data_IF_120978445408
#
_entry.id   IF_120978445408
#
_cell.length_a   1.000
_cell.length_b   1.000
_cell.length_c   1.000
_cell.angle_alpha   90.00
_cell.angle_beta   90.00
_cell.angle_gamma   90.00
#
_symmetry.space_group_name_H-M   'P 1'
#
loop_
_entity.id
_entity.type
_entity.pdbx_description
1 polymer ?
#
# COMPACT_ATOMS: atom_id res chain seq x y z
N UNK A 1 -17.07 6.33 9.45
CA UNK A 1 -15.95 5.38 9.32
C UNK A 1 -15.17 4.76 7.80
N UNK A 2 -15.72 3.99 7.01
CA UNK A 2 -15.65 4.19 5.74
C UNK A 2 -14.80 4.73 4.82
N UNK A 3 -15.75 5.91 4.78
CA UNK A 3 -15.33 7.46 3.98
C UNK A 3 -14.02 7.68 3.84
N UNK A 4 -13.51 7.60 5.87
CA UNK A 4 -12.46 8.36 6.21
C UNK A 4 -11.43 7.42 6.01
N UNK A 5 -11.16 6.50 6.04
CA UNK A 5 -9.96 5.00 5.76
C UNK A 5 -9.11 5.54 4.37
N UNK A 6 -10.45 6.20 3.17
CA UNK A 6 -9.75 6.10 1.93
C UNK A 6 -9.03 7.94 2.07
N UNK A 7 -9.63 9.13 2.35
CA UNK A 7 -9.27 10.18 3.05
C UNK A 7 -8.03 10.15 3.43
N UNK A 8 -7.37 9.26 4.52
CA UNK A 8 -6.47 8.38 5.14
C UNK A 8 -5.74 8.12 3.99
N UNK A 9 -5.72 7.30 3.30
CA UNK A 9 -4.95 6.89 2.15
C UNK A 9 -4.49 7.67 1.02
N UNK A 10 -5.27 8.47 0.70
CA UNK A 10 -4.82 9.59 -0.20
C UNK A 10 -4.18 11.00 0.83
N UNK A 11 -4.37 10.61 1.37
CA UNK A 11 -3.42 12.23 2.76
C UNK A 11 -2.09 11.57 3.06
N UNK A 12 -1.72 10.64 3.17
CA UNK A 12 -0.56 9.47 3.34
C UNK A 12 0.13 9.36 2.10
N UNK A 13 -0.53 9.00 0.80
CA UNK A 13 -0.08 8.82 -0.79
C UNK A 13 0.82 10.52 -0.71
N UNK A 14 -0.17 11.63 -0.36
CA UNK A 14 0.32 13.04 -0.66
C UNK A 14 1.55 13.34 0.33
N UNK A 15 1.47 13.01 1.58
CA UNK A 15 2.56 13.10 2.58
C UNK A 15 3.84 12.42 1.94
N UNK A 16 3.77 10.93 1.41
CA UNK A 16 4.99 10.53 0.61
C UNK A 16 5.77 11.27 -0.32
N UNK A 17 4.32 11.48 -0.96
CA UNK A 17 5.34 12.69 -2.16
C UNK A 17 5.34 13.62 -2.22
N UNK A 18 4.88 14.37 -1.22
CA UNK A 18 5.53 15.98 -0.69
C UNK A 18 7.11 14.85 0.06
N UNK A 19 7.31 14.27 0.47
CA UNK A 19 8.81 13.98 1.40
C UNK A 19 9.95 13.96 0.37
N UNK A 20 9.07 12.82 -0.33
CA UNK A 20 10.27 12.87 -1.77
C UNK A 20 10.15 14.44 -2.58
N UNK A 21 9.31 15.23 -2.47
CA UNK A 21 9.43 16.12 -2.81
C UNK A 21 10.22 17.33 -2.26
N UNK A 22 10.32 17.51 -0.95
CA UNK A 22 11.36 18.33 -0.03
C UNK A 22 12.83 17.64 0.55
N UNK A 23 12.92 16.30 0.60
CA UNK A 23 13.77 15.88 0.88
C UNK A 23 14.49 14.84 -0.04
N UNK A 24 13.82 14.52 -1.34
CA UNK A 24 14.56 13.98 -2.64
C UNK A 24 15.93 14.82 -2.75
N UNK A 25 16.24 15.85 -2.34
CA UNK A 25 17.40 16.49 -3.07
C UNK A 25 18.91 15.61 -3.50
N UNK A 26 19.11 14.63 -2.96
CA UNK A 26 19.96 13.67 -3.29
C UNK A 26 19.74 12.38 -4.39
N UNK A 27 18.57 12.66 -4.98
CA UNK A 27 17.47 12.13 -5.99
C UNK A 27 18.28 12.42 -7.26
N UNK A 28 18.62 11.66 -8.07
CA UNK A 28 18.85 12.51 -9.98
C UNK A 28 17.57 13.08 -10.50
N UNK A 29 17.13 14.44 -11.07
CA UNK A 29 16.46 15.07 -11.14
C UNK A 29 15.50 14.38 -11.70
N UNK A 30 15.89 13.82 -13.16
CA UNK A 30 14.99 12.89 -13.72
C UNK A 30 14.38 12.22 -12.88
N UNK A 31 15.21 10.91 -12.32
CA UNK A 31 14.29 9.99 -11.24
C UNK A 31 13.55 10.25 -10.58
N UNK A 32 13.80 11.87 -9.67
CA UNK A 32 12.94 12.41 -8.97
C UNK A 32 11.27 12.47 -9.47
N UNK A 33 11.08 12.88 -10.19
CA UNK A 33 10.41 13.83 -11.56
C UNK A 33 9.59 12.37 -11.45
N UNK A 34 10.07 11.20 -11.88
CA UNK A 34 9.48 9.92 -12.40
C UNK A 34 8.64 9.16 -11.79
N UNK A 35 9.71 9.22 -10.21
CA UNK A 35 9.10 8.61 -8.96
C UNK A 35 7.86 9.64 -8.46
N UNK A 36 8.01 10.82 -8.27
CA UNK A 36 6.25 11.83 -8.23
C UNK A 36 5.57 11.53 -9.42
N UNK A 37 5.44 11.95 -10.69
CA UNK A 37 4.52 11.20 -11.61
C UNK A 37 4.28 9.92 -11.02
N UNK A 38 4.69 9.52 -10.89
CA UNK A 38 4.54 7.55 -10.82
C UNK A 38 3.05 7.87 -9.25
N UNK A 39 3.76 8.80 -8.40
CA UNK A 39 3.05 8.55 -7.24
C UNK A 39 1.75 9.46 -7.16
N UNK A 40 1.64 10.31 -8.27
CA UNK A 40 0.78 11.00 -8.56
C UNK A 40 -0.29 10.98 -9.27
N UNK A 41 -0.15 9.64 -10.31
CA UNK A 41 -1.18 8.62 -11.40
C UNK A 41 -1.90 7.56 -10.51
N UNK A 42 -1.06 7.20 -9.33
CA UNK A 42 -1.53 6.68 -8.55
C UNK A 42 -2.66 7.46 -7.36
N UNK A 43 -2.21 8.18 -7.24
CA UNK A 43 -2.81 9.33 -6.22
C UNK A 43 -4.08 9.67 -6.64
N UNK A 44 -4.19 10.00 -8.69
CA UNK A 44 -5.76 10.44 -9.22
C UNK A 44 -6.20 8.90 -9.25
N UNK A 45 -5.87 8.10 -9.16
CA UNK A 45 -6.56 6.11 -8.95
C UNK A 45 -7.20 6.44 -7.66
N UNK A 46 -6.70 6.78 -6.69
CA UNK A 46 -7.74 6.91 -5.54
C UNK A 46 -8.52 7.95 -5.44
N UNK A 47 -7.98 9.30 -5.75
CA UNK A 47 -8.85 10.40 -5.50
C UNK A 47 -10.39 10.15 -6.52
N UNK A 48 -10.03 9.56 -7.61
CA UNK A 48 -10.77 9.19 -8.72
C UNK A 48 -11.88 8.20 -7.59
N UNK A 49 -11.55 7.18 -7.24
CA UNK A 49 -12.10 5.72 -6.10
C UNK A 49 -12.90 6.44 -5.27
N UNK A 50 -12.21 7.96 -4.41
CA UNK A 50 -12.88 8.34 -3.46
C UNK A 50 -14.30 9.45 -4.18
N UNK A 51 -14.23 9.95 -5.34
CA UNK A 51 -15.31 11.06 -6.26
C UNK A 51 -16.47 10.31 -6.51
N UNK A 52 -15.93 8.76 -7.27
CA UNK A 52 -16.79 8.30 -8.04
C UNK A 52 -17.33 6.79 -7.40
N UNK A 53 -16.65 6.29 -6.55
CA UNK A 53 -17.20 5.35 -6.15
C UNK A 53 -17.36 5.33 -4.64
N UNK A 54 -16.91 6.17 -3.64
CA UNK A 54 -16.89 6.09 -2.13
C UNK A 54 -16.94 7.71 -1.84
N UNK A 55 -17.83 8.66 -2.21
CA UNK A 55 -17.90 9.86 -2.45
C UNK A 55 -18.14 10.40 -0.66
N UNK A 56 -17.01 10.62 0.09
CA UNK A 56 -17.14 11.10 1.32
C UNK A 56 -18.17 12.65 1.59
N UNK A 57 -18.51 13.40 0.98
CA UNK A 57 -19.12 14.18 0.58
C UNK A 57 -20.92 14.30 0.27
N UNK A 58 -20.84 12.76 -0.33
CA UNK A 58 -22.55 12.69 -0.31
C UNK A 58 -23.04 12.88 1.58
N UNK A 59 -24.28 13.33 0.88
CA UNK A 59 -25.03 14.19 2.21
C UNK A 59 -26.26 13.11 1.64
N UNK A 60 -26.77 12.53 3.28
CA UNK A 60 -28.13 11.68 3.40
C UNK A 60 -29.15 12.78 3.49
N UNK A 61 -30.42 12.42 2.60
CA UNK A 61 -31.73 13.11 2.30
C UNK A 61 -32.57 12.38 2.55
N UNK A 62 -33.55 12.51 3.75
CA UNK A 62 -33.32 13.52 5.05
C UNK A 62 -31.82 13.57 5.67
N UNK A 63 -31.47 14.72 6.04
CA UNK A 63 -30.87 14.55 7.26
C UNK A 63 -30.74 14.08 8.45
N UNK A 64 -29.98 12.83 9.08
CA UNK A 64 -30.53 12.41 10.05
C UNK A 64 -30.33 13.28 11.30
N UNK A 65 -31.14 13.51 12.45
CA UNK A 65 -31.12 14.02 13.44
C UNK A 65 -29.93 14.63 13.98
N UNK A 66 -29.17 13.04 14.27
CA UNK A 66 -28.21 12.56 14.99
C UNK A 66 -27.09 11.81 14.56
N UNK A 67 -25.83 11.36 14.31
CA UNK A 67 -25.28 10.59 13.87
C UNK A 67 -25.36 9.17 14.60
N UNK A 68 -25.36 8.20 14.23
CA UNK A 68 -25.17 7.09 14.79
C UNK A 68 -23.96 6.92 15.77
N UNK A 69 -22.95 7.43 16.13
CA UNK A 69 -22.05 7.17 17.21
C UNK A 69 -21.08 6.11 16.36
N UNK A 70 -19.93 5.80 17.42
CA UNK A 70 -19.12 4.77 17.24
C UNK A 70 -19.21 3.42 17.89
N UNK A 71 -19.63 2.61 17.86
CA UNK A 71 -19.29 1.31 18.24
C UNK A 71 -18.37 1.21 19.10
N UNK A 72 -18.89 0.72 20.28
CA UNK A 72 -18.18 0.32 21.74
C UNK A 72 -16.94 -0.35 21.88
N UNK A 73 -17.23 -1.61 20.89
CA UNK A 73 -15.62 -1.94 20.59
C UNK A 73 -14.92 -1.33 19.88
N UNK A 74 -15.29 -0.42 19.04
CA UNK A 74 -14.59 0.48 18.04
C UNK A 74 -13.83 1.26 19.10
N UNK A 75 -14.17 1.76 20.17
CA UNK A 75 -13.77 2.84 20.86
C UNK A 75 -12.52 2.59 21.80
N UNK A 76 -11.42 1.42 21.36
CA UNK A 76 -10.46 1.11 22.14
C UNK A 76 -9.30 1.88 21.67
N UNK A 77 -8.53 2.57 22.22
CA UNK A 77 -7.41 3.01 22.09
C UNK A 77 -6.30 2.35 20.73
N UNK A 78 -6.33 0.76 21.54
CA UNK A 78 -5.47 -0.29 20.39
C UNK A 78 -6.25 -0.37 18.80
N UNK A 79 -7.59 -0.26 18.68
CA UNK A 79 -8.18 -0.10 17.42
C UNK A 79 -7.81 1.08 16.33
N UNK A 80 -7.60 2.43 17.80
CA UNK A 80 -7.90 3.72 16.78
C UNK A 80 -6.18 3.76 16.28
N UNK A 81 -4.81 3.31 17.21
CA UNK A 81 -3.83 3.41 16.42
C UNK A 81 -3.22 2.08 15.46
N UNK A 82 -4.31 1.22 15.39
CA UNK A 82 -3.60 0.00 14.48
C UNK A 82 -4.17 0.41 12.99
N UNK A 83 -5.52 0.71 12.49
CA UNK A 83 -5.80 0.74 10.99
C UNK A 83 -4.45 2.54 10.53
N UNK A 84 -4.30 3.00 10.94
CA UNK A 84 -3.10 4.31 10.88
C UNK A 84 -1.74 3.71 10.17
N UNK A 85 -1.36 2.54 11.21
CA UNK A 85 -0.07 2.13 10.81
C UNK A 85 -0.08 1.04 9.74
N UNK A 86 -1.60 0.00 9.64
CA UNK A 86 -1.32 -0.78 8.73
C UNK A 86 -1.30 0.03 7.37
N UNK A 87 -2.02 1.40 6.86
CA UNK A 87 -2.62 2.06 6.19
C UNK A 87 -1.11 3.10 5.47
N UNK A 88 -0.27 3.45 6.27
CA UNK A 88 1.30 3.69 6.72
C UNK A 88 1.93 2.82 6.02
N UNK A 89 1.51 1.51 6.23
CA UNK A 89 2.60 0.47 5.41
C UNK A 89 1.95 0.16 4.29
N UNK A 90 0.63 0.01 3.84
CA UNK A 90 0.09 -0.31 2.54
C UNK A 90 0.54 0.21 1.44
N UNK A 91 0.10 1.71 2.02
CA UNK A 91 0.56 3.35 0.96
C UNK A 91 1.72 3.33 1.21
N UNK A 92 2.98 3.23 1.77
CA UNK A 92 4.35 3.62 1.83
C UNK A 92 4.97 2.38 0.76
N UNK A 93 4.77 1.18 0.45
CA UNK A 93 5.27 0.28 -0.25
C UNK A 93 4.63 0.66 -2.16
N UNK A 94 3.94 1.84 -1.89
CA UNK A 94 4.27 2.70 -3.22
C UNK A 94 4.96 3.56 -3.50
N UNK A 95 6.29 3.67 -2.62
CA UNK A 95 6.77 4.25 -3.05
C UNK A 95 7.96 3.34 -3.73
N UNK A 96 8.36 2.08 -3.00
CA UNK A 96 9.23 1.27 -3.56
C UNK A 96 8.67 0.79 -5.15
N UNK A 97 7.27 0.21 -4.86
CA UNK A 97 6.98 0.10 -6.13
C UNK A 97 6.71 1.50 -7.31
N UNK A 98 7.25 2.74 -7.26
CA UNK A 98 7.66 3.74 -7.86
C UNK A 98 8.98 4.29 -8.09
N UNK A 99 9.81 4.29 -7.38
CA UNK A 99 10.86 3.40 -7.79
C UNK A 99 11.58 2.64 -8.92
N UNK A 100 10.46 1.67 -8.81
CA UNK A 100 10.57 0.46 -9.61
C UNK A 100 10.03 0.78 -11.06
N UNK A 101 9.38 0.96 -11.29
CA UNK A 101 8.24 1.47 -11.93
C UNK A 101 9.75 2.73 -13.33
N UNK A 102 10.10 3.95 -12.19
CA UNK A 102 11.12 4.91 -12.66
C UNK A 102 12.09 4.31 -12.84
N UNK A 103 12.67 3.29 -11.98
CA UNK A 103 14.32 2.47 -12.48
C UNK A 103 13.64 1.93 -14.68
N UNK A 104 12.65 1.05 -13.96
CA UNK A 104 12.32 0.54 -15.64
C UNK A 104 12.03 1.62 -17.05
N UNK A 105 11.52 2.74 -16.35
CA UNK A 105 11.89 3.69 -17.80
C UNK A 105 12.83 3.95 -17.81
N UNK A 106 14.00 4.21 -16.77
CA UNK A 106 15.36 5.11 -16.90
C UNK A 106 16.20 3.75 -17.57
N UNK A 107 16.28 2.05 -17.55
CA UNK A 107 16.80 1.13 -18.07
C UNK A 107 18.06 0.84 -17.46
N UNK A 108 18.18 1.66 -15.63
CA UNK A 108 19.19 1.45 -15.02
C UNK A 108 18.49 1.05 -13.49
N UNK A 109 19.37 0.37 -12.53
CA UNK A 109 19.19 -0.01 -11.27
C UNK A 109 20.35 -0.54 -10.91
N UNK A 110 20.98 0.72 -9.80
CA UNK A 110 22.51 -0.04 -9.28
C UNK A 110 22.39 0.44 -7.53
N UNK A 111 23.79 0.61 -7.10
CA UNK A 111 23.58 0.33 -5.76
C UNK A 111 23.37 1.96 -5.49
N UNK A 112 23.05 2.80 -5.86
CA UNK A 112 22.84 4.42 -5.24
C UNK A 112 21.10 3.98 -5.32
N UNK A 113 20.60 3.38 -6.73
CA UNK A 113 19.16 3.42 -6.96
C UNK A 113 18.22 2.44 -5.40
N UNK A 114 19.22 1.76 -4.91
CA UNK A 114 19.10 0.62 -4.51
C UNK A 114 18.92 1.38 -2.78
N UNK A 115 20.26 2.13 -3.04
CA UNK A 115 20.24 2.81 -1.05
C UNK A 115 18.88 4.04 -1.36
N UNK A 116 18.41 4.55 -2.12
CA UNK A 116 17.81 5.37 -2.21
C UNK A 116 16.22 4.64 -1.73
N UNK A 117 15.85 3.39 -2.40
CA UNK A 117 14.50 2.67 -2.17
C UNK A 117 14.23 2.18 -1.08
N UNK A 118 15.70 1.97 -0.21
CA UNK A 118 15.44 1.23 1.07
C UNK A 118 14.80 1.86 2.33
N UNK A 119 15.08 3.32 2.50
CA UNK A 119 14.47 3.82 4.05
C UNK A 119 13.04 3.90 3.38
N UNK A 120 12.62 4.05 2.50
CA UNK A 120 11.28 3.92 2.17
C UNK A 120 10.08 2.39 2.48
N UNK A 121 11.01 1.62 1.63
CA UNK A 121 10.57 -0.04 1.85
C UNK A 121 10.91 -0.33 3.69
N UNK A 122 11.81 0.16 4.09
CA UNK A 122 11.66 -0.25 5.78
C UNK A 122 10.88 0.49 6.52
N UNK A 123 10.86 1.55 6.31
CA UNK A 123 10.11 2.67 6.88
C UNK A 123 8.05 2.11 6.71
N UNK A 124 7.88 1.75 5.36
CA UNK A 124 6.29 1.13 4.77
C UNK A 124 6.55 -0.17 5.73
N UNK A 125 7.39 -1.04 5.74
CA UNK A 125 7.50 -2.32 6.39
C UNK A 125 7.66 -2.60 8.23
N UNK A 126 8.16 -1.39 8.62
CA UNK A 126 8.31 -1.40 10.10
C UNK A 126 6.63 -0.54 10.11
N UNK A 127 6.03 0.02 9.26
CA UNK A 127 4.67 0.23 9.92
C UNK A 127 3.65 -0.32 9.89
N UNK A 128 3.98 -1.21 8.63
CA UNK A 128 2.74 -2.38 8.69
C UNK A 128 3.35 -3.52 9.65
N UNK A 129 4.67 -3.48 10.33
CA UNK A 129 4.60 -4.61 11.15
C UNK A 129 3.74 -3.81 12.26
N UNK A 130 4.15 -2.63 12.51
CA UNK A 130 4.01 -2.30 13.97
C UNK A 130 1.71 -2.24 13.84
N UNK A 131 1.06 -2.13 12.68
CA UNK A 131 0.10 -1.97 12.38
C UNK A 131 -0.20 -3.77 12.54
N UNK A 132 0.17 -4.67 11.90
CA UNK A 132 0.07 -6.16 12.49
C UNK A 132 -0.31 -6.61 13.93
N UNK A 133 1.43 -5.96 14.37
CA UNK A 133 1.25 -6.15 16.04
C UNK A 133 0.24 -5.27 16.26
N UNK A 134 -0.30 -4.49 16.35
CA UNK A 134 -1.31 -4.04 16.90
C UNK A 134 -2.60 -4.19 16.79
N UNK A 135 -3.08 -4.92 16.03
CA UNK A 135 -3.74 -5.61 15.21
C UNK A 135 -4.18 -6.90 15.99
N UNK A 136 -3.19 -7.55 16.45
CA UNK A 136 -3.32 -8.83 16.90
C UNK A 136 -2.97 -8.54 18.42
N UNK A 137 -2.84 -7.89 19.07
CA UNK A 137 -2.56 -7.67 20.14
C UNK A 137 -4.19 -7.07 20.79
N UNK A 138 -4.99 -5.93 19.83
CA UNK A 138 -5.97 -5.51 20.31
C UNK A 138 -7.01 -6.60 19.80
N UNK A 139 -6.70 -7.82 19.06
CA UNK A 139 -7.76 -9.07 18.92
C UNK A 139 -7.61 -9.68 20.23
N UNK A 140 -6.85 -9.88 20.99
CA UNK A 140 -6.36 -10.40 22.04
C UNK A 140 -7.23 -10.72 23.24
N UNK A 141 -7.12 -8.72 23.55
CA UNK A 141 -7.49 -8.70 25.07
C UNK A 141 -9.06 -8.50 24.62
N UNK A 142 -9.43 -7.83 23.54
CA UNK A 142 -11.29 -7.15 23.16
C UNK A 142 -11.81 -8.25 22.29
N UNK A 143 -11.11 -9.11 21.71
CA UNK A 143 -12.64 -9.86 21.27
C UNK A 143 -12.75 -11.36 21.77
N UNK A 144 -11.84 -11.66 22.46
CA UNK A 144 -11.26 -12.95 23.81
C UNK A 144 -11.49 -14.32 22.93
N UNK A 145 -11.14 -14.61 21.36
CA UNK A 145 -10.82 -15.06 20.67
C UNK A 145 -9.40 -16.35 21.05
N UNK A 146 -9.10 -16.26 22.16
CA UNK A 146 -7.99 -16.85 23.01
C UNK A 146 -6.65 -16.74 22.15
N UNK A 147 -6.28 -15.56 20.99
CA UNK A 147 -5.18 -16.15 20.17
C UNK A 147 -4.34 -14.78 19.51
N UNK A 148 -3.89 -15.11 18.83
CA UNK A 148 -3.12 -13.82 18.56
C UNK A 148 -3.04 -13.17 16.69
N UNK A 149 -3.05 -14.77 16.50
CA UNK A 149 -3.41 -14.93 15.09
C UNK A 149 -4.81 -15.97 14.35
N UNK A 150 -5.20 -15.84 13.36
CA UNK A 150 -6.60 -16.52 13.49
C UNK A 150 -6.62 -17.43 12.28
N UNK A 151 -5.37 -16.41 10.82
CA UNK A 151 -5.20 -17.10 9.68
C UNK A 151 -6.52 -16.41 8.52
N UNK A 152 -7.59 -15.71 9.41
CA UNK A 152 -8.62 -15.05 8.48
C UNK A 152 -8.02 -14.40 7.28
N UNK A 153 -8.62 -14.28 6.61
CA UNK A 153 -8.32 -13.69 5.21
C UNK A 153 -7.92 -12.37 4.99
N UNK A 154 -8.01 -11.32 6.05
CA UNK A 154 -7.93 -9.62 5.78
C UNK A 154 -5.97 -10.02 6.50
N UNK A 155 -6.41 -10.98 7.41
CA UNK A 155 -5.15 -11.13 8.12
C UNK A 155 -4.01 -11.69 7.44
N UNK A 156 -4.00 -12.29 6.46
CA UNK A 156 -3.35 -12.89 5.62
C UNK A 156 -3.22 -11.72 4.49
N UNK A 157 -3.93 -11.36 4.14
CA UNK A 157 -4.35 -9.75 3.28
C UNK A 157 -3.04 -8.97 3.69
N UNK A 158 -2.80 -8.92 5.26
CA UNK A 158 -1.57 -7.59 5.45
C UNK A 158 -0.12 -8.50 5.73
N UNK A 159 -0.06 -9.71 6.05
CA UNK A 159 1.04 -10.61 6.02
C UNK A 159 1.93 -10.83 4.45
N UNK A 160 1.05 -10.65 3.41
CA UNK A 160 1.75 -11.31 2.42
C UNK A 160 2.71 -10.02 1.43
N UNK A 161 1.94 -8.43 1.96
CA UNK A 161 2.90 -7.26 1.16
C UNK A 161 4.13 -7.58 2.50
N UNK A 162 3.59 -7.85 3.53
CA UNK A 162 4.90 -8.00 4.67
C UNK A 162 6.09 -9.26 4.54
N UNK A 163 5.66 -10.13 4.21
CA UNK A 163 6.79 -11.10 3.65
C UNK A 163 7.41 -10.63 2.61
N UNK A 164 6.64 -10.04 0.93
CA UNK A 164 7.69 -9.60 0.37
C UNK A 164 8.35 -8.40 0.31
N UNK A 165 7.99 -7.49 1.16
CA UNK A 165 8.56 -6.22 1.70
C UNK A 165 10.20 -7.02 2.24
N UNK A 166 9.53 -7.83 3.12
CA UNK A 166 10.88 -8.96 3.76
C UNK A 166 12.17 -9.08 2.44
N UNK A 167 11.47 -10.12 1.75
CA UNK A 167 12.25 -10.15 0.45
C UNK A 167 12.91 -9.01 -0.22
N UNK A 168 11.98 -8.09 -0.30
CA UNK A 168 12.53 -6.87 -1.47
C UNK A 168 13.68 -6.32 -0.47
N UNK A 169 13.14 -5.81 0.90
CA UNK A 169 14.65 -5.22 2.01
C UNK A 169 16.06 -6.11 1.86
N UNK A 170 15.65 -7.25 1.61
CA UNK A 170 16.53 -8.11 1.74
C UNK A 170 17.97 -7.98 0.17
N UNK A 171 16.85 -8.60 -0.55
CA UNK A 171 17.24 -7.80 -2.41
C UNK A 171 18.17 -7.03 -2.86
N UNK A 172 17.33 -5.63 -2.13
CA UNK A 172 18.12 -4.38 -2.74
C UNK A 172 19.14 -3.92 -1.94
N UNK A 173 19.41 -5.47 -0.58
CA UNK A 173 20.89 -5.41 0.16
C UNK A 173 21.66 -5.33 -0.76
N UNK A 174 21.24 -7.18 -1.49
CA UNK A 174 21.78 -7.33 -2.26
C UNK A 174 22.50 -6.81 -3.93
N UNK A 175 21.38 -5.67 -4.15
CA UNK A 175 21.76 -4.95 -5.73
C UNK A 175 22.30 -4.23 -4.85
N UNK A 176 22.56 -3.64 -3.85
CA UNK A 176 23.80 -2.39 -3.11
C UNK A 176 24.74 -2.86 -2.99
N UNK A 177 24.86 -4.22 -2.75
CA UNK A 177 26.48 -4.60 -1.95
C UNK A 177 27.31 -5.57 -2.87
N UNK A 178 26.14 -5.90 -3.74
CA UNK A 178 26.68 -7.22 -4.86
C UNK A 178 26.37 -7.39 -6.39
N UNK A 179 25.54 -6.02 -6.81
CA UNK A 179 25.01 -5.18 -8.18
C UNK A 179 24.42 -6.69 -8.70
N UNK A 180 23.64 -7.33 -7.72
CA UNK A 180 22.82 -8.64 -8.31
C UNK A 180 21.35 -8.80 -7.69
N UNK A 181 20.80 -9.63 -8.66
CA UNK A 181 19.44 -9.80 -8.17
C UNK A 181 18.49 -8.20 -8.41
N UNK A 182 19.35 -7.89 -9.46
CA UNK A 182 18.46 -5.97 -10.28
C UNK A 182 17.02 -6.58 -10.61
N UNK A 183 16.63 -7.17 -12.02
CA UNK A 183 15.20 -7.78 -12.12
C UNK A 183 14.74 -8.23 -11.27
N UNK A 184 15.07 -8.82 -10.39
CA UNK A 184 14.24 -9.61 -9.21
C UNK A 184 13.81 -8.79 -8.06
N UNK A 185 14.99 -8.02 -7.98
CA UNK A 185 14.35 -6.40 -7.12
C UNK A 185 13.04 -5.64 -7.39
N UNK A 186 13.37 -5.53 -8.52
CA UNK A 186 12.30 -4.65 -9.35
C UNK A 186 10.82 -5.73 -9.30
N UNK A 187 11.09 -6.58 -9.54
CA UNK A 187 9.72 -7.91 -9.39
C UNK A 187 9.10 -7.72 -8.27
N UNK A 188 10.20 -7.58 -7.18
CA UNK A 188 10.02 -8.03 -5.69
C UNK A 188 8.98 -6.52 -5.63
N UNK A 189 9.32 -5.45 -5.67
CA UNK A 189 8.73 -4.01 -5.26
C UNK A 189 7.66 -3.85 -6.07
N UNK A 190 7.35 -4.34 -7.25
CA UNK A 190 6.34 -4.37 -8.18
C UNK A 190 4.89 -4.87 -7.28
N UNK A 191 5.61 -6.62 -6.96
CA UNK A 191 4.36 -7.52 -6.43
C UNK A 191 4.38 -7.08 -4.73
N UNK A 192 5.05 -6.60 -3.61
CA UNK A 192 4.65 -6.37 -2.89
C UNK A 192 3.76 -5.03 -2.83
N UNK A 193 3.83 -3.74 -3.59
CA UNK A 193 2.48 -2.82 -3.64
C UNK A 193 1.28 -3.69 -4.46
N UNK A 194 1.17 -4.58 -4.99
CA UNK A 194 0.41 -5.66 -6.11
C UNK A 194 -0.31 -6.48 -4.74
N UNK A 195 0.48 -6.78 -3.43
CA UNK A 195 -0.41 -7.72 -2.80
C UNK A 195 -0.91 -6.62 -1.56
N UNK A 196 -0.31 -5.73 -1.46
CA UNK A 196 -1.48 -4.37 -0.76
C UNK A 196 -2.55 -3.92 -1.36
N UNK A 197 -2.57 -3.71 -2.99
CA UNK A 197 -4.04 -3.56 -3.83
C UNK A 197 -4.69 -5.05 -3.62
N UNK A 198 -4.58 -6.16 -3.79
CA UNK A 198 -4.74 -7.09 -3.57
C UNK A 198 -5.68 -7.28 -2.34
N UNK A 199 -4.92 -7.10 -1.53
CA UNK A 199 -5.62 -6.78 0.37
C UNK A 199 -6.74 -6.07 0.15
N UNK A 200 -6.64 -5.00 -0.46
CA UNK A 200 -7.71 -4.15 -0.34
C UNK A 200 -8.89 -4.66 -1.40
N UNK A 201 -8.64 -4.80 -2.40
CA UNK A 201 -9.86 -5.61 -3.13
C UNK A 201 -10.53 -6.95 -2.63
N UNK A 202 -9.45 -7.64 -1.47
CA UNK A 202 -10.30 -8.64 -1.27
C UNK A 202 -11.17 -8.20 -0.19
N UNK A 203 -11.01 -7.73 0.82
CA UNK A 203 -11.73 -6.38 2.30
C UNK A 203 -13.15 -6.04 1.29
N UNK A 204 -12.85 -5.52 0.20
CA UNK A 204 -13.88 -4.93 -0.20
C UNK A 204 -14.98 -5.41 -1.01
N UNK A 205 -14.49 -6.63 -1.78
CA UNK A 205 -15.12 -7.00 -3.14
C UNK A 205 -16.20 -8.07 -2.56
N UNK A 206 -15.53 -8.41 -1.03
CA UNK A 206 -17.04 -9.41 -0.44
C UNK A 206 -16.25 -11.55 -1.32
N UNK A 207 -15.64 -11.59 -1.89
CA UNK A 207 -15.16 -12.55 -2.24
C UNK A 207 -14.80 -13.73 -1.06
N UNK A 208 -14.58 -13.12 -0.17
CA UNK A 208 -13.98 -14.04 1.09
C UNK A 208 -14.79 -13.54 1.98
N UNK A 209 -15.12 -14.19 2.85
CA UNK A 209 -15.73 -14.00 4.03
C UNK A 209 -14.39 -14.34 4.88
N UNK A 210 -14.66 -13.03 5.68
CA UNK A 210 -13.88 -12.46 7.15
C UNK A 210 -14.73 -11.75 7.78
N UNK A 211 -13.86 -11.94 9.49
CA UNK A 211 -14.57 -11.42 10.54
C UNK A 211 -14.50 -9.72 10.21
N UNK A 212 -13.26 -9.38 9.56
CA UNK A 212 -12.79 -7.89 9.51
C UNK A 212 -13.38 -7.43 8.08
N UNK A 213 -14.41 -8.17 7.52
CA UNK A 213 -15.39 -7.80 6.14
C UNK A 213 -16.36 -6.64 6.87
N UNK A 214 -16.35 -5.75 7.42
CA UNK A 214 -17.28 -4.77 8.04
C UNK A 214 -18.01 -3.90 6.73
N UNK A 215 -17.74 -3.98 5.53
CA UNK A 215 -18.30 -3.11 4.35
C UNK A 215 -17.70 -3.70 3.36
N UNK A 216 -18.52 -4.79 3.03
CA UNK A 216 -18.61 -5.48 1.79
C UNK A 216 -19.34 -4.58 0.89
N UNK A 217 -18.89 -3.88 -0.26
CA UNK A 217 -19.59 -3.34 -1.62
C UNK A 217 -18.76 -3.61 -2.82
N UNK A 218 -19.51 -4.80 -3.65
CA UNK A 218 -18.98 -5.40 -4.88
C UNK A 218 -18.73 -4.38 -5.63
N UNK A 219 -19.31 -2.84 -5.92
CA UNK A 219 -19.54 -2.02 -6.64
C UNK A 219 -18.05 -1.32 -6.68
N UNK A 220 -17.71 -0.87 -5.19
CA UNK A 220 -16.24 -0.32 -5.24
C UNK A 220 -14.63 -1.62 -5.10
N UNK A 221 -15.59 -2.75 -5.54
CA UNK A 221 -14.59 -4.19 -5.53
C UNK A 221 -13.92 -3.96 -6.61
N UNK A 222 -15.27 -3.83 -7.76
CA UNK A 222 -14.59 -3.40 -9.59
C UNK A 222 -13.85 -2.25 -9.56
N UNK A 223 -13.95 -1.74 -8.76
CA UNK A 223 -13.36 0.12 -8.87
C UNK A 223 -11.76 -0.49 -8.61
N UNK A 224 -11.88 -0.89 -7.87
CA UNK A 224 -10.03 -1.14 -7.33
C UNK A 224 -9.52 -2.64 -7.97
N UNK A 225 -10.41 -3.35 -8.59
CA UNK A 225 -10.09 -4.31 -9.11
C UNK A 225 -9.83 -3.77 -10.81
N UNK A 226 -10.12 -2.70 -11.10
CA UNK A 226 -9.79 -2.03 -12.27
C UNK A 226 -8.78 -1.18 -12.10
N UNK A 227 -8.62 -0.47 -11.34
CA UNK A 227 -7.04 0.05 -10.87
C UNK A 227 -6.00 -1.02 -10.25
N UNK A 228 -5.91 -2.10 -9.57
CA UNK A 228 -5.15 -3.09 -9.82
C UNK A 228 -4.88 -3.45 -11.10
N UNK A 229 -5.87 -3.44 -12.27
CA UNK A 229 -5.42 -4.34 -13.50
C UNK A 229 -4.62 -3.47 -14.75
N UNK A 230 -4.87 -1.74 -14.15
CA UNK A 230 -4.24 -1.11 -14.47
C UNK A 230 -2.60 -0.30 -14.21
N UNK A 231 -2.76 -0.75 -12.78
CA UNK A 231 -1.26 -0.41 -11.97
C UNK A 231 -0.18 -1.67 -12.33
N UNK A 232 -0.82 -2.31 -11.81
CA UNK A 232 0.17 -3.76 -11.70
C UNK A 232 0.02 -4.52 -13.34
N UNK A 233 -1.14 -4.50 -14.28
CA UNK A 233 -0.71 -5.21 -15.51
C UNK A 233 0.03 -4.27 -16.40
N UNK A 234 0.07 -2.93 -16.16
CA UNK A 234 0.78 -2.15 -16.79
C UNK A 234 2.39 -1.97 -16.36
N UNK A 235 2.49 -2.12 -14.49
CA UNK A 235 4.19 -2.48 -14.42
C UNK A 235 4.60 -3.44 -15.16
N UNK A 236 3.65 -4.78 -15.01
CA UNK A 236 4.32 -5.99 -15.33
C UNK A 236 4.59 -6.26 -16.88
N UNK A 237 3.80 -5.48 -17.76
CA UNK A 237 4.28 -5.23 -18.84
C UNK A 237 5.39 -4.50 -19.46
N UNK A 238 5.40 -3.31 -18.67
CA UNK A 238 6.62 -2.66 -18.39
C UNK A 238 8.01 -3.27 -18.34
N UNK A 239 7.81 -3.98 -17.40
CA UNK A 239 8.69 -5.25 -16.66
C UNK A 239 8.98 -6.12 -17.98
N UNK A 240 8.25 -6.39 -18.48
CA UNK A 240 8.34 -7.61 -19.23
C UNK A 240 9.53 -7.12 -20.29
N UNK A 241 8.90 -5.56 -20.92
CA UNK A 241 9.63 -4.93 -21.95
C UNK A 241 11.18 -4.86 -21.96
N UNK A 242 11.16 -4.29 -20.98
CA UNK A 242 12.54 -3.47 -20.13
C UNK A 242 13.11 -3.82 -19.01
N UNK A 243 13.00 -5.26 -18.58
CA UNK A 243 13.92 -5.94 -17.71
C UNK A 243 15.27 -6.61 -18.05
N UNK A 244 15.26 -6.67 -19.42
CA UNK A 244 16.83 -7.45 -19.76
C UNK A 244 17.63 -6.33 -20.29
N UNK A 245 16.91 -4.85 -20.26
CA UNK A 245 17.72 -3.95 -20.22
C UNK A 245 18.87 -3.49 -18.73
N UNK A 246 18.08 -4.14 -17.66
CA UNK A 246 18.35 -4.05 -16.37
C UNK A 246 19.78 -4.51 -16.16
N UNK A 247 20.13 -5.59 -17.17
CA UNK A 247 20.75 -6.99 -17.31
C UNK A 247 22.95 -6.41 -17.58
N UNK A 248 22.24 -5.32 -18.04
CA UNK A 248 23.62 -4.92 -19.05
C UNK A 248 24.45 -3.87 -18.28
#
# INVERSE_FOLDING_TARGET
>A
HEKEFLSDKAAILSLFGLSVAWFGDNLPPPLRARVLAVQGMIAVGFIAFMLFASNPFARLMPAPADGEGLNPILQDPGLAMHPPMLYLGYVGFSMAFSFAVAALIDGKVDAAWARWVRPWTLAAWIALTLGIGLGSHWAYYTLGWGGWWFWDPVENASLMPWLLGTALLHSAIVVEKRDGLKSWTILLAIMTFAMSLIGTFLVRSGVLTSVHSFAVDPARGLFILGLLVVTIGGSLLLFALRAPALQG
#
